data_IF_068535984582
#
_entry.id   IF_068535984582
#
_cell.length_a   1.000
_cell.length_b   1.000
_cell.length_c   1.000
_cell.angle_alpha   90.00
_cell.angle_beta   90.00
_cell.angle_gamma   90.00
#
_symmetry.space_group_name_H-M   'P 1'
#
loop_
_entity.id
_entity.type
_entity.pdbx_description
1 polymer ?
#
# COMPACT_ATOMS: atom_id res chain seq x y z
N UNK A 1 -3.50 5.13 -13.21
CA UNK A 1 -3.15 3.86 -13.33
C UNK A 1 -4.03 2.95 -13.75
N UNK A 2 -4.82 2.35 -13.64
CA UNK A 2 -6.18 1.87 -14.30
C UNK A 2 -6.34 1.67 -15.52
N UNK A 3 -6.51 3.53 -15.86
CA UNK A 3 -7.04 3.80 -17.23
C UNK A 3 -5.73 4.27 -18.18
N UNK A 4 -4.25 4.43 -17.80
CA UNK A 4 -3.48 5.06 -18.31
C UNK A 4 -2.04 3.92 -18.18
N UNK A 5 -1.31 4.22 -17.35
CA UNK A 5 -0.34 3.58 -17.49
C UNK A 5 -0.87 1.80 -17.18
N UNK A 6 -1.67 1.39 -16.58
CA UNK A 6 -1.59 -0.40 -16.63
C UNK A 6 -1.92 -1.19 -18.08
N UNK A 7 -2.52 -0.29 -18.88
CA UNK A 7 -2.52 -0.88 -19.73
C UNK A 7 -1.57 -1.04 -21.04
N UNK A 8 -0.81 -0.03 -20.87
CA UNK A 8 0.80 -0.36 -21.10
C UNK A 8 1.52 -1.71 -21.03
N UNK A 9 1.68 -1.14 -20.02
CA UNK A 9 2.25 -2.92 -19.03
C UNK A 9 1.75 -4.16 -19.53
N UNK A 10 -0.18 -4.42 -19.88
CA UNK A 10 -0.39 -5.62 -20.21
C UNK A 10 -0.68 -5.96 -21.75
N UNK A 11 -0.14 -5.09 -22.85
CA UNK A 11 0.50 -5.83 -24.01
C UNK A 11 -1.25 -6.09 -24.64
N UNK A 12 -2.35 -5.60 -24.54
CA UNK A 12 -3.38 -6.43 -25.02
C UNK A 12 -3.66 -7.67 -24.47
N UNK A 13 -2.62 -8.55 -23.26
CA UNK A 13 -3.44 -9.66 -22.65
C UNK A 13 -4.29 -8.89 -21.57
N UNK A 14 -5.50 -9.71 -21.74
CA UNK A 14 -6.53 -10.07 -20.49
C UNK A 14 -5.83 -10.80 -19.31
N UNK A 15 -6.36 -9.95 -18.25
CA UNK A 15 -5.50 -9.83 -16.56
C UNK A 15 -6.69 -9.73 -15.68
N UNK A 16 -6.97 -10.43 -14.70
CA UNK A 16 -7.65 -9.95 -13.32
C UNK A 16 -6.88 -9.69 -12.04
N UNK A 17 -5.25 -9.50 -12.85
CA UNK A 17 -4.60 -8.84 -11.29
C UNK A 17 -4.57 -7.16 -11.81
N UNK A 18 -5.27 -6.47 -10.79
CA UNK A 18 -5.02 -4.75 -10.82
C UNK A 18 -3.82 -4.74 -11.03
N UNK A 19 -2.77 -5.00 -9.32
CA UNK A 19 -1.43 -4.33 -9.99
C UNK A 19 -0.21 -5.20 -10.58
N UNK A 20 0.62 -4.61 -11.29
CA UNK A 20 1.23 -5.42 -12.63
C UNK A 20 2.62 -5.16 -11.92
N UNK A 21 3.65 -5.86 -12.46
CA UNK A 21 5.17 -5.11 -12.44
C UNK A 21 5.49 -5.10 -13.71
N UNK A 22 6.84 -4.50 -14.29
CA UNK A 22 7.15 -3.92 -15.24
C UNK A 22 6.88 -4.70 -16.32
N UNK A 23 7.42 -6.00 -16.15
CA UNK A 23 6.77 -7.22 -16.73
C UNK A 23 5.47 -7.49 -17.74
N UNK A 24 4.55 -6.72 -17.06
CA UNK A 24 3.35 -6.79 -17.33
C UNK A 24 2.69 -8.11 -16.42
N UNK A 25 3.28 -8.51 -15.73
CA UNK A 25 3.28 -9.77 -14.74
C UNK A 25 2.92 -9.63 -13.40
N UNK A 26 1.82 -10.50 -12.27
CA UNK A 26 1.88 -10.29 -10.91
C UNK A 26 2.04 -9.52 -10.10
N UNK A 27 2.56 -8.61 -9.57
CA UNK A 27 3.03 -7.54 -8.78
C UNK A 27 3.50 -8.79 -7.59
N UNK A 28 4.71 -8.93 -7.08
CA UNK A 28 5.32 -10.06 -5.82
C UNK A 28 5.29 -8.78 -4.37
N UNK A 29 5.54 -9.56 -3.55
CA UNK A 29 5.32 -8.96 -2.25
C UNK A 29 6.68 -8.15 -2.12
N UNK A 30 8.11 -9.09 -2.71
CA UNK A 30 9.10 -8.21 -2.95
C UNK A 30 9.30 -7.48 -3.35
N UNK A 31 8.88 -7.34 -4.78
CA UNK A 31 8.55 -6.09 -5.65
C UNK A 31 7.99 -4.82 -4.88
N UNK A 32 6.78 -5.14 -4.87
CA UNK A 32 5.88 -4.03 -3.83
C UNK A 32 6.96 -3.42 -2.83
N UNK A 33 7.91 -4.62 -2.08
CA UNK A 33 8.52 -4.14 -1.04
C UNK A 33 9.56 -3.33 -1.49
N UNK A 34 10.41 -3.05 -2.83
CA UNK A 34 11.32 -2.49 -3.27
C UNK A 34 11.04 -1.10 -3.93
N UNK A 35 9.57 -0.85 -4.14
CA UNK A 35 8.83 0.52 -4.39
C UNK A 35 8.87 1.12 -3.17
N UNK A 36 8.46 0.46 -1.65
CA UNK A 36 7.98 1.21 -1.05
C UNK A 36 9.51 2.04 -0.17
N UNK A 37 10.32 1.03 -0.52
CA UNK A 37 12.12 1.38 -0.20
C UNK A 37 12.37 2.45 -0.80
N UNK A 38 11.99 2.77 -1.94
CA UNK A 38 12.56 4.04 -2.68
C UNK A 38 11.92 5.06 -2.54
N UNK A 39 10.45 4.91 -2.04
CA UNK A 39 10.10 6.15 -2.06
C UNK A 39 10.36 6.73 -0.61
N UNK A 40 10.43 5.58 0.67
CA UNK A 40 11.37 5.86 1.87
C UNK A 40 12.71 6.59 1.89
N UNK A 41 13.46 6.20 1.02
CA UNK A 41 14.88 6.87 0.48
C UNK A 41 14.49 8.14 0.18
N UNK A 42 13.67 8.37 -1.06
CA UNK A 42 13.50 9.93 -1.40
C UNK A 42 12.78 10.80 -0.64
N UNK A 43 12.04 10.32 0.23
CA UNK A 43 11.31 10.85 1.51
C UNK A 43 12.30 11.21 2.26
N UNK A 44 13.42 10.89 2.65
CA UNK A 44 14.40 11.17 3.68
C UNK A 44 14.34 10.15 5.01
N UNK A 45 13.05 9.24 4.89
CA UNK A 45 12.48 8.61 5.98
C UNK A 45 13.80 7.40 6.30
N UNK A 46 14.94 8.07 7.60
CA UNK A 46 15.90 6.86 7.78
C UNK A 46 15.52 5.77 8.86
N UNK A 47 14.16 6.53 9.20
CA UNK A 47 13.51 5.26 10.19
C UNK A 47 13.15 3.56 9.15
N UNK A 48 13.00 2.54 9.81
CA UNK A 48 12.81 1.09 9.70
C UNK A 48 11.30 1.17 8.98
N UNK A 49 11.04 1.11 7.64
CA UNK A 49 9.66 0.89 7.26
C UNK A 49 9.91 -0.49 7.01
N UNK A 50 8.47 -1.01 7.73
CA UNK A 50 7.73 -2.45 7.57
C UNK A 50 6.10 -2.81 6.88
N UNK A 51 5.00 -3.48 6.68
CA UNK A 51 4.50 -3.45 6.41
C UNK A 51 3.33 -3.25 7.62
N UNK A 52 3.80 -3.43 8.61
CA UNK A 52 3.14 -2.81 10.33
C UNK A 52 3.22 -1.76 10.61
N UNK A 53 4.26 -0.97 10.40
CA UNK A 53 5.01 0.50 10.36
C UNK A 53 3.92 1.24 9.51
N UNK A 54 3.95 1.07 8.09
CA UNK A 54 3.19 1.45 7.25
C UNK A 54 1.72 1.59 7.63
N UNK A 55 1.15 0.56 7.96
CA UNK A 55 -0.29 0.74 8.45
C UNK A 55 -0.88 1.42 9.36
N UNK A 56 0.17 1.30 10.01
CA UNK A 56 0.14 1.78 11.63
C UNK A 56 -0.10 3.68 11.37
N UNK A 57 1.02 3.91 10.61
CA UNK A 57 1.21 5.18 10.12
C UNK A 57 0.13 5.72 9.66
N UNK A 58 -0.69 4.90 8.61
CA UNK A 58 -1.72 5.80 7.93
C UNK A 58 -2.55 5.74 8.61
N UNK A 59 -2.92 4.84 9.47
CA UNK A 59 -4.35 4.50 10.60
C UNK A 59 -4.13 5.92 11.10
N UNK A 60 -2.92 6.24 12.16
CA UNK A 60 -2.70 7.68 13.11
C UNK A 60 -2.92 8.46 12.00
N UNK A 61 -2.70 8.51 10.77
CA UNK A 61 -2.52 9.87 10.31
C UNK A 61 -3.98 10.27 9.95
N UNK A 62 -4.43 9.17 9.11
CA UNK A 62 -6.33 9.59 8.83
C UNK A 62 -7.24 9.60 10.49
N UNK A 63 -6.97 9.34 11.66
CA UNK A 63 -7.23 9.30 13.06
C UNK A 63 -6.97 10.97 13.34
N UNK A 64 -5.74 11.62 13.15
CA UNK A 64 -5.29 12.77 13.07
C UNK A 64 -5.95 13.63 12.40
N UNK A 65 -6.82 13.34 11.23
CA UNK A 65 -7.31 14.19 10.17
C UNK A 65 -8.85 14.25 10.72
N UNK A 66 -9.55 13.77 11.42
CA UNK A 66 -10.71 13.52 11.77
C UNK A 66 -11.46 12.01 11.09
N UNK A 67 -11.00 11.31 10.78
CA UNK A 67 -11.39 9.87 10.49
C UNK A 67 -12.09 9.47 11.46
N UNK A 68 -13.35 9.10 10.94
CA UNK A 68 -14.42 8.18 12.08
C UNK A 68 -13.64 6.96 12.36
N UNK A 69 -13.14 6.42 13.33
CA UNK A 69 -12.69 4.97 13.84
C UNK A 69 -13.88 3.69 13.17
N UNK A 70 -14.82 3.97 12.94
CA UNK A 70 -15.71 2.87 12.16
C UNK A 70 -15.48 3.22 10.69
N UNK A 71 -14.72 3.90 10.47
CA UNK A 71 -14.23 4.17 8.68
C UNK A 71 -13.01 3.61 8.69
N UNK A 72 -11.90 3.42 9.66
CA UNK A 72 -10.83 3.09 9.83
C UNK A 72 -10.99 1.49 9.80
N UNK A 73 -11.78 1.16 10.53
CA UNK A 73 -11.53 -0.80 11.00
C UNK A 73 -12.17 -0.85 9.46
N UNK A 74 -13.29 -0.08 9.06
CA UNK A 74 -13.44 -0.62 7.53
C UNK A 74 -12.25 -1.06 6.50
N UNK A 75 -11.44 0.34 6.60
CA UNK A 75 -10.39 0.48 5.57
C UNK A 75 -9.28 -1.18 5.67
N UNK A 76 -8.93 -0.99 7.28
CA UNK A 76 -7.88 -2.07 7.69
C UNK A 76 -8.29 -3.16 8.00
N UNK A 77 -9.80 -3.54 7.47
CA UNK A 77 -10.32 -5.01 7.68
C UNK A 77 -10.62 -5.48 9.22
N UNK A 78 -11.66 -5.56 9.51
CA UNK A 78 -11.74 -6.50 10.91
C UNK A 78 -10.42 -7.04 11.81
N UNK A 79 -9.25 -6.59 11.63
CA UNK A 79 -7.95 -7.06 11.49
C UNK A 79 -7.66 -6.26 12.85
N UNK A 80 -8.23 -7.39 14.18
CA UNK A 80 -8.23 -7.07 15.60
C UNK A 80 -7.58 -5.63 15.62
N UNK A 81 -7.82 -4.60 16.10
CA UNK A 81 -8.05 -3.50 16.96
C UNK A 81 -6.51 -3.72 18.47
N UNK A 82 -6.87 -4.74 18.40
CA UNK A 82 -5.82 -5.68 19.38
C UNK A 82 -4.37 -4.96 19.62
N UNK A 83 -3.65 -4.54 17.91
CA UNK A 83 -2.16 -4.08 17.94
C UNK A 83 -2.60 -2.41 17.43
N UNK A 84 -3.42 -2.07 17.78
CA UNK A 84 -3.41 -0.55 17.46
C UNK A 84 -3.76 0.32 18.98
N UNK A 85 -3.25 -0.57 20.15
CA UNK A 85 -3.47 0.45 21.44
C UNK A 85 -1.73 0.10 22.03
N UNK A 86 -1.32 1.48 22.52
CA UNK A 86 -0.13 1.84 22.78
C UNK A 86 0.67 2.51 21.44
#
# INVERSE_FOLDING_TARGET
YINEYRQEFLKDKESNVLFLNFHGQKMTRQGFWKIIKSYAKEAGIEKKITPYTLRHSFAAHLIENGADLKSLQQMLGHADISTTQI
#
